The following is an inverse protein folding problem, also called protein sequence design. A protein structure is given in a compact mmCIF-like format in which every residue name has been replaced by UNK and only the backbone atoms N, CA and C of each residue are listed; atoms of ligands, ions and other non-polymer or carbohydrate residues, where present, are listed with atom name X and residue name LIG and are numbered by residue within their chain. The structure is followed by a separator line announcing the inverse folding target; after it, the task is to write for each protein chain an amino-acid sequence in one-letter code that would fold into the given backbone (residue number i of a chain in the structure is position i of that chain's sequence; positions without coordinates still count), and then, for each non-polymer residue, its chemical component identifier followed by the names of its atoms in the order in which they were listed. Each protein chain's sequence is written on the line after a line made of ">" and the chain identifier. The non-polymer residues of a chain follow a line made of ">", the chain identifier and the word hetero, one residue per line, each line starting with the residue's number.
data_IF_431366704431
#
_entry.id   IF_431366704431
#
_cell.length_a   1.000
_cell.length_b   1.000
_cell.length_c   1.000
_cell.angle_alpha   90.00
_cell.angle_beta   90.00
_cell.angle_gamma   90.00
#
_symmetry.space_group_name_H-M   'P 1'
#
loop_
_entity.id
_entity.type
_entity.pdbx_description
1 polymer ?
#
# COMPACT_ATOMS: atom_id res chain seq x y z
N UNK A 1 18.12 14.04 -53.08
CA UNK A 1 17.08 13.13 -51.72
C UNK A 1 17.34 13.91 -50.73
N UNK A 2 15.97 15.08 -50.41
CA UNK A 2 15.99 16.19 -49.26
C UNK A 2 14.81 14.88 -48.14
N UNK A 3 15.87 14.36 -47.05
CA UNK A 3 14.63 14.25 -46.10
C UNK A 3 13.63 15.21 -45.92
N UNK A 4 12.56 14.79 -45.48
CA UNK A 4 10.89 15.51 -44.57
C UNK A 4 11.54 16.17 -43.53
N UNK A 5 10.94 17.43 -43.20
CA UNK A 5 11.24 17.91 -41.68
C UNK A 5 10.16 17.07 -40.74
N UNK A 6 11.04 17.70 -39.53
CA UNK A 6 10.38 16.78 -38.03
C UNK A 6 9.40 17.43 -37.74
N UNK A 7 7.77 17.04 -37.19
CA UNK A 7 7.31 16.87 -36.37
C UNK A 7 7.57 17.78 -35.31
N UNK A 8 7.17 18.83 -34.49
CA UNK A 8 7.44 19.59 -33.11
C UNK A 8 6.47 19.04 -32.13
N UNK A 9 6.40 18.13 -31.34
CA UNK A 9 5.88 17.51 -30.19
C UNK A 9 6.96 17.11 -29.26
N UNK A 10 7.20 17.65 -28.07
CA UNK A 10 7.99 17.81 -27.11
C UNK A 10 7.22 16.45 -26.32
N UNK A 11 7.14 15.28 -26.74
CA UNK A 11 6.82 14.09 -25.64
C UNK A 11 8.20 14.13 -23.92
N UNK A 12 7.60 14.95 -23.26
CA UNK A 12 8.75 14.78 -22.07
C UNK A 12 8.26 13.40 -21.42
N UNK A 13 9.16 12.55 -21.57
CA UNK A 13 8.84 11.22 -20.61
C UNK A 13 9.58 11.69 -19.17
N UNK A 14 9.04 12.41 -18.52
CA UNK A 14 9.49 13.42 -17.31
C UNK A 14 8.12 12.68 -15.84
N UNK A 15 8.58 11.65 -16.00
CA UNK A 15 7.79 10.90 -14.83
C UNK A 15 8.90 9.86 -14.17
N UNK A 16 9.61 9.70 -13.43
CA UNK A 16 10.63 8.78 -12.97
C UNK A 16 9.70 7.55 -12.63
N UNK A 17 9.37 6.43 -12.88
CA UNK A 17 8.57 5.60 -13.00
C UNK A 17 9.29 4.38 -11.75
N UNK A 18 8.93 4.47 -10.65
CA UNK A 18 10.17 3.83 -9.90
C UNK A 18 10.40 2.53 -10.47
N UNK A 19 11.89 2.47 -10.34
CA UNK A 19 12.32 0.82 -10.85
C UNK A 19 12.26 -0.08 -9.70
N UNK A 20 11.88 -1.11 -10.01
CA UNK A 20 11.60 -1.74 -9.25
C UNK A 20 13.47 -2.21 -8.25
N UNK A 21 14.52 -1.60 -8.66
CA UNK A 21 15.69 -1.71 -8.67
C UNK A 21 16.07 -0.73 -7.19
N UNK A 22 15.03 0.29 -7.30
CA UNK A 22 14.98 1.67 -6.11
C UNK A 22 14.30 0.98 -4.29
N UNK A 23 13.86 0.17 -4.83
CA UNK A 23 12.95 -0.18 -3.47
C UNK A 23 13.51 -1.52 -2.45
N UNK A 24 12.93 -2.04 -2.05
CA UNK A 24 12.86 -4.08 -1.75
C UNK A 24 11.56 -4.15 -0.68
N UNK A 25 11.22 -5.00 -0.99
CA UNK A 25 9.78 -6.04 -0.64
C UNK A 25 10.32 -6.09 0.98
N UNK A 26 9.21 -5.75 1.85
CA UNK A 26 8.86 -6.20 3.20
C UNK A 26 7.92 -6.43 3.57
N UNK A 27 6.71 -6.97 2.55
CA UNK A 27 5.84 -8.00 2.50
C UNK A 27 5.35 -8.74 1.49
N UNK A 28 5.16 -9.50 1.74
CA UNK A 28 4.70 -10.71 0.98
C UNK A 28 3.25 -11.32 0.59
N UNK A 29 2.72 -12.12 -0.17
CA UNK A 29 1.30 -11.78 -0.69
C UNK A 29 0.63 -12.82 0.60
N UNK A 30 1.10 -13.64 1.65
CA UNK A 30 0.84 -14.39 2.58
C UNK A 30 0.59 -13.08 4.02
N UNK A 31 1.70 -12.43 4.07
CA UNK A 31 0.89 -11.01 4.87
C UNK A 31 -0.05 -10.59 5.15
N UNK A 32 -0.10 -10.30 3.67
CA UNK A 32 -1.20 -9.20 2.64
C UNK A 32 -2.81 -10.17 3.05
N UNK A 33 -2.13 -11.61 2.49
CA UNK A 33 -4.00 -12.29 2.60
C UNK A 33 -4.03 -12.51 4.28
N UNK A 34 -3.40 -12.53 5.11
CA UNK A 34 -3.78 -12.80 6.33
C UNK A 34 -3.99 -11.31 6.86
N UNK A 35 -3.48 -10.14 6.55
CA UNK A 35 -4.39 -9.35 6.73
C UNK A 35 -5.57 -9.27 6.47
N UNK A 36 -6.13 -9.05 5.30
CA UNK A 36 -7.24 -9.57 5.35
C UNK A 36 -8.10 -10.35 5.63
N UNK A 37 -8.01 -11.55 5.80
CA UNK A 37 -8.68 -12.99 6.69
C UNK A 37 -8.82 -11.54 8.17
N UNK A 38 -7.74 -11.21 8.72
CA UNK A 38 -7.93 -11.06 10.16
C UNK A 38 -8.91 -9.65 9.78
N UNK A 39 -9.13 -9.01 8.87
CA UNK A 39 -9.56 -8.09 8.75
C UNK A 39 -11.35 -8.13 8.62
N UNK A 40 -11.50 -9.16 7.63
CA UNK A 40 -12.69 -9.76 7.28
C UNK A 40 -13.59 -10.54 8.15
N UNK A 41 -12.74 -11.13 9.15
CA UNK A 41 -13.33 -11.82 10.76
C UNK A 41 -13.44 -10.45 11.74
N UNK A 42 -13.07 -9.06 11.30
CA UNK A 42 -14.00 -8.44 12.50
C UNK A 42 -14.85 -8.22 12.29
N UNK A 43 -16.05 -7.37 13.12
CA UNK A 43 -17.48 -7.18 12.76
C UNK A 43 -17.36 -5.82 12.25
N UNK A 44 -18.00 -5.47 10.82
CA UNK A 44 -18.51 -4.65 9.95
C UNK A 44 -18.18 -3.51 10.36
N UNK A 45 -18.26 -3.14 11.68
CA UNK A 45 -18.11 -1.36 12.66
C UNK A 45 -16.80 -1.42 12.80
N UNK A 46 -16.08 -2.55 12.91
CA UNK A 46 -14.54 -2.52 13.28
C UNK A 46 -13.62 -2.39 12.18
N UNK A 47 -14.29 -2.54 10.81
CA UNK A 47 -13.23 -3.06 9.49
C UNK A 47 -12.51 -1.34 9.25
N UNK A 48 -11.59 -1.44 9.23
CA UNK A 48 -10.89 -0.36 9.23
C UNK A 48 -10.81 0.12 7.50
N UNK A 49 -11.43 1.51 7.24
CA UNK A 49 -10.96 2.13 5.50
C UNK A 49 -9.24 1.93 5.55
N UNK A 50 -9.51 1.85 3.85
CA UNK A 50 -7.89 1.68 3.61
C UNK A 50 -7.67 2.39 2.29
N UNK A 51 -6.53 2.70 1.77
CA UNK A 51 -6.28 3.25 0.53
C UNK A 51 -5.20 2.97 0.07
N UNK A 52 -4.56 3.10 -0.75
CA UNK A 52 -3.19 2.63 -1.25
C UNK A 52 -2.49 3.22 -2.34
N UNK A 53 -0.72 3.19 -2.16
CA UNK A 53 -0.35 3.69 -3.22
C UNK A 53 0.32 2.64 -4.35
N UNK A 54 0.34 2.79 -5.56
CA UNK A 54 0.93 1.95 -6.32
C UNK A 54 2.11 2.42 -6.66
N UNK A 55 3.24 1.45 -6.93
CA UNK A 55 4.65 1.38 -6.67
C UNK A 55 5.32 1.82 -7.90
N UNK A 56 4.44 1.48 -8.63
CA UNK A 56 5.01 2.07 -10.16
C UNK A 56 4.58 3.04 -10.72
N UNK A 57 3.22 3.33 -10.81
CA UNK A 57 2.76 4.81 -11.48
C UNK A 57 2.72 5.88 -10.60
N UNK A 58 2.87 5.61 -8.87
CA UNK A 58 3.19 6.46 -7.77
C UNK A 58 0.91 6.84 -7.45
N UNK A 59 0.11 6.42 -8.14
CA UNK A 59 -1.48 6.28 -8.15
C UNK A 59 -1.87 6.25 -6.83
N UNK A 60 -2.58 6.85 -5.95
CA UNK A 60 -2.99 7.31 -4.51
C UNK A 60 -5.19 6.44 -4.80
N UNK A 61 -4.79 5.60 -4.34
CA UNK A 61 -6.21 4.94 -4.59
C UNK A 61 -7.14 6.30 -3.25
N UNK A 62 -8.55 6.44 -3.64
CA UNK A 62 -9.64 7.02 -2.49
C UNK A 62 -9.27 5.93 -1.43
N UNK A 63 -10.33 6.81 -0.21
CA UNK A 63 -10.63 5.83 0.77
C UNK A 63 -11.94 4.59 0.22
N UNK A 64 -11.24 3.41 0.62
CA UNK A 64 -12.20 2.56 0.56
C UNK A 64 -12.74 1.82 2.16
N UNK A 65 -14.09 1.18 1.92
CA UNK A 65 -13.84 0.31 3.79
C UNK A 65 -14.47 -1.11 2.65
N UNK A 66 -14.57 -1.24 1.18
CA UNK A 66 -15.03 -2.82 0.80
C UNK A 66 -14.10 -3.88 0.62
N UNK A 67 -13.85 -4.51 1.81
CA UNK A 67 -12.39 -5.30 1.75
C UNK A 67 -12.53 -6.39 0.67
N UNK A 68 -13.93 -7.06 0.69
CA UNK A 68 -14.04 -9.02 0.33
C UNK A 68 -13.66 -8.66 -1.40
N UNK A 69 -14.16 -7.20 -1.91
CA UNK A 69 -13.54 -7.23 -3.45
C UNK A 69 -12.51 -6.25 -3.35
N UNK A 70 -12.26 -5.97 -3.08
CA UNK A 70 -10.95 -4.91 -3.32
C UNK A 70 -9.65 -5.40 -3.09
N UNK A 71 -9.31 -6.81 -2.40
CA UNK A 71 -8.61 -6.98 -1.53
C UNK A 71 -8.27 -8.25 -2.24
N UNK A 72 -7.98 -8.74 -3.38
CA UNK A 72 -7.43 -10.36 -3.81
C UNK A 72 -6.99 -11.39 -3.03
N UNK A 73 -6.94 -12.10 -3.69
CA UNK A 73 -6.12 -13.31 -2.27
C UNK A 73 -4.67 -13.60 -2.89
N UNK A 74 -4.38 -13.14 -3.77
CA UNK A 74 -2.39 -12.70 -4.52
C UNK A 74 -2.82 -11.31 -5.22
N UNK A 75 -1.32 -11.16 -6.04
CA UNK A 75 -0.87 -9.87 -6.21
C UNK A 75 -0.89 -8.56 -5.83
N UNK A 76 -0.26 -8.65 -4.88
CA UNK A 76 0.12 -7.36 -4.42
C UNK A 76 1.34 -6.80 -4.51
N UNK A 77 2.18 -7.32 -5.36
CA UNK A 77 3.68 -7.12 -5.95
C UNK A 77 3.62 -5.57 -6.08
N UNK A 78 2.46 -5.02 -6.63
CA UNK A 78 2.55 -3.36 -7.05
C UNK A 78 2.28 -2.07 -5.94
N UNK A 79 1.73 -2.65 -4.38
CA UNK A 79 1.33 -2.07 -3.28
C UNK A 79 3.19 -1.34 -2.62
N UNK A 80 3.18 -0.48 -2.85
CA UNK A 80 4.49 0.27 -2.22
C UNK A 80 3.99 0.66 -0.31
N UNK A 81 2.38 0.99 -0.44
CA UNK A 81 2.28 1.09 1.09
C UNK A 81 0.28 1.15 0.62
N UNK A 82 0.11 0.60 1.87
CA UNK A 82 -1.37 0.45 2.19
C UNK A 82 -1.65 1.96 3.36
N UNK A 83 -2.50 2.41 3.64
CA UNK A 83 -2.85 3.26 4.87
C UNK A 83 -4.59 2.44 5.61
N UNK A 84 -4.49 2.58 6.74
CA UNK A 84 -5.82 1.85 7.24
C UNK A 84 -5.82 3.26 8.00
N UNK A 85 -7.21 3.54 8.06
CA UNK A 85 -8.03 4.43 8.58
C UNK A 85 -8.98 3.99 9.74
N UNK A 86 -8.92 4.02 11.28
CA UNK A 86 -9.73 4.10 12.28
C UNK A 86 -10.41 4.87 12.72
N UNK A 87 -11.33 4.71 13.18
CA UNK A 87 -12.49 6.28 14.03
C UNK A 87 -12.52 5.69 15.51
N UNK A 88 -11.96 5.14 16.02
CA UNK A 88 -12.07 4.54 17.41
C UNK A 88 -10.73 4.29 18.04
N UNK A 89 -10.78 4.53 19.09
CA UNK A 89 -10.10 3.60 19.76
C UNK A 89 -9.35 2.17 20.23
N UNK A 90 -10.58 1.73 20.19
CA UNK A 90 -11.46 0.20 20.62
C UNK A 90 -10.70 -0.53 18.98
N UNK A 91 -11.20 0.36 17.83
CA UNK A 91 -10.65 -0.33 16.39
C UNK A 91 -9.24 -0.53 15.86
N UNK A 92 -8.65 0.77 16.52
CA UNK A 92 -7.36 1.39 16.66
C UNK A 92 -6.68 0.13 17.49
N UNK A 93 -7.29 -0.51 18.21
CA UNK A 93 -6.35 -1.79 19.47
C UNK A 93 -6.96 -2.74 18.39
N UNK A 94 -8.05 -3.08 17.46
CA UNK A 94 -7.95 -4.04 16.85
C UNK A 94 -7.24 -4.36 15.82
N UNK A 95 -6.71 -3.45 15.16
CA UNK A 95 -6.26 -3.12 13.70
C UNK A 95 -4.64 -3.13 14.44
N UNK A 96 -3.96 -2.78 15.37
CA UNK A 96 -2.73 -3.02 15.55
C UNK A 96 -2.58 -4.67 16.46
N UNK A 97 -3.67 -5.13 16.95
CA UNK A 97 -3.05 -6.64 17.45
C UNK A 97 -3.27 -7.09 16.16
N UNK A 98 -3.79 -6.99 15.26
CA UNK A 98 -3.52 -7.75 13.98
C UNK A 98 -2.10 -7.45 13.40
N UNK A 99 -1.94 -6.33 13.32
CA UNK A 99 -1.07 -5.91 12.61
C UNK A 99 0.74 -6.32 13.03
N UNK A 100 0.36 -5.95 14.37
CA UNK A 100 1.52 -7.13 15.37
C UNK A 100 1.76 -8.14 15.19
N UNK A 101 0.57 -9.17 15.30
CA UNK A 101 0.46 -10.80 15.12
C UNK A 101 1.05 -10.74 13.62
N UNK A 102 0.47 -10.59 12.81
CA UNK A 102 0.89 -10.81 11.41
C UNK A 102 2.98 -9.98 10.85
N UNK A 103 3.38 -8.78 11.85
CA UNK A 103 4.74 -8.19 11.84
C UNK A 103 4.85 -7.46 10.50
N UNK A 104 3.29 -6.91 10.34
CA UNK A 104 3.50 -5.73 9.41
C UNK A 104 4.99 -4.47 9.61
N UNK A 105 5.82 -4.22 9.06
CA UNK A 105 6.59 -2.81 8.79
C UNK A 105 5.87 -1.40 8.63
N UNK A 106 5.56 -1.20 8.94
CA UNK A 106 4.39 0.34 9.02
C UNK A 106 4.75 1.52 9.89
N UNK A 107 4.36 2.39 10.29
CA UNK A 107 4.07 3.30 11.28
C UNK A 107 2.31 3.57 11.49
N UNK A 108 2.39 4.38 12.97
CA UNK A 108 1.21 4.46 13.22
C UNK A 108 1.05 6.18 12.52
N UNK A 109 -0.08 6.49 12.67
CA UNK A 109 -0.48 7.87 11.63
C UNK A 109 -1.36 8.37 12.54
N UNK A 110 -2.06 9.60 12.53
CA UNK A 110 -3.30 10.10 13.28
C UNK A 110 -4.74 9.36 12.96
N UNK A 111 -4.43 9.12 11.12
CA UNK A 111 -5.82 8.48 10.93
C UNK A 111 -5.96 6.87 11.12
N UNK A 112 -4.37 6.33 11.73
CA UNK A 112 -4.92 4.74 12.00
C UNK A 112 -3.05 4.91 11.41
N UNK A 113 -3.12 3.50 10.90
CA UNK A 113 -1.57 2.93 10.66
C UNK A 113 -1.59 3.44 8.79
N UNK A 114 -0.05 2.97 8.57
CA UNK A 114 0.54 2.86 7.32
C UNK A 114 1.22 1.75 7.14
N UNK A 115 0.83 0.37 6.38
CA UNK A 115 1.45 -0.44 6.25
C UNK A 115 2.48 -0.32 4.88
N UNK A 116 3.88 -1.08 5.09
CA UNK A 116 4.53 -0.66 3.39
C UNK A 116 4.52 -2.51 2.90
N UNK A 117 4.50 -2.17 1.86
CA UNK A 117 5.14 -3.70 0.74
C UNK A 117 6.15 -3.63 0.33
N UNK A 118 6.53 -2.23 0.31
CA UNK A 118 7.82 -1.92 -0.16
C UNK A 118 8.14 -0.45 0.40
N UNK A 119 9.80 -0.40 0.60
CA UNK A 119 10.48 0.41 1.05
C UNK A 119 11.94 0.52 0.40
N UNK A 120 12.02 2.70 0.26
CA UNK A 120 13.02 2.28 -0.83
C UNK A 120 14.61 2.17 -0.15
N UNK A 121 15.52 1.79 -1.02
CA UNK A 121 16.75 1.65 -0.68
C UNK A 121 17.37 2.44 0.41
N UNK A 122 18.49 1.54 1.65
CA UNK A 122 18.62 2.96 2.45
C UNK A 122 17.67 2.86 3.76
N UNK A 123 16.93 3.28 3.14
CA UNK A 123 15.47 3.17 4.65
C UNK A 123 15.53 2.30 5.14
N UNK A 124 14.92 1.84 6.15
CA UNK A 124 14.09 0.87 7.15
C UNK A 124 12.73 1.48 7.71
N UNK A 125 12.24 0.33 7.49
CA UNK A 125 10.66 0.50 8.50
C UNK A 125 10.93 -0.21 9.33
N UNK A 126 10.19 0.08 10.53
CA UNK A 126 9.99 -0.84 12.03
C UNK A 126 8.69 -2.03 11.70
N UNK A 127 8.50 -2.28 12.76
CA UNK A 127 7.08 -3.42 13.09
C UNK A 127 6.37 -2.54 13.96
N UNK A 128 5.05 -2.68 13.57
CA UNK A 128 3.91 -2.09 14.54
C UNK A 128 4.18 -2.52 15.57
N UNK A 129 3.78 -2.63 16.64
CA UNK A 129 3.78 -2.27 18.15
C UNK A 129 2.20 -2.25 18.52
#
# INVERSE_FOLDING_TARGET
>A
MTLPPALPGDFVWGAHMARPSDYYSVANDTKWRELREAVLMLTSSDQPRFRCKNLETGNLSQWDGEWFYHWSSSGWDWMEWAELSVETAHQREHVRAVLRRIRFAGEQTTAGFRIYGYVRNGEAAGYIE
#
